data_IF_547860632118
#
_entry.id   IF_547860632118
#
_cell.length_a   1.000
_cell.length_b   1.000
_cell.length_c   1.000
_cell.angle_alpha   90.00
_cell.angle_beta   90.00
_cell.angle_gamma   90.00
#
_symmetry.space_group_name_H-M   'P 1'
#
loop_
_entity.id
_entity.type
_entity.pdbx_description
1 polymer ?
#
# COMPACT_ATOMS: atom_id res chain seq x y z
N UNK A 1 12.63 20.65 -0.74
CA UNK A 1 11.72 19.66 -0.34
C UNK A 1 11.81 18.81 -0.99
N UNK A 2 11.63 17.51 -0.28
CA UNK A 2 12.23 16.36 -0.44
C UNK A 2 11.12 15.93 -1.48
N UNK A 3 11.74 15.47 -2.87
CA UNK A 3 10.52 14.54 -3.45
C UNK A 3 9.92 12.96 -2.96
N UNK A 4 8.54 12.72 -2.99
CA UNK A 4 8.10 11.82 -2.45
C UNK A 4 8.45 10.49 -3.28
N UNK A 5 8.67 9.68 -2.19
CA UNK A 5 9.14 8.21 -2.47
C UNK A 5 7.79 7.62 -3.25
N UNK A 6 8.24 6.50 -4.39
CA UNK A 6 7.35 6.26 -5.13
C UNK A 6 7.96 4.37 -5.16
N UNK A 7 6.79 3.56 -5.37
CA UNK A 7 6.90 2.29 -5.68
C UNK A 7 6.37 1.89 -6.44
N UNK A 8 6.82 1.10 -7.52
CA UNK A 8 6.31 0.36 -8.79
C UNK A 8 5.36 -1.57 -8.29
N UNK A 9 4.47 -1.72 -8.70
CA UNK A 9 3.86 -2.98 -9.40
C UNK A 9 5.20 -3.63 -10.28
N UNK A 10 4.97 -4.90 -10.47
CA UNK A 10 4.95 -5.47 -11.73
C UNK A 10 5.33 -5.55 -13.31
N UNK A 11 3.24 -4.61 -12.88
CA UNK A 11 2.46 -3.93 -13.88
C UNK A 11 2.97 -2.99 -14.08
N UNK A 12 4.32 -1.69 -13.89
CA UNK A 12 4.62 -0.49 -13.72
C UNK A 12 3.68 0.31 -13.19
N UNK A 13 2.64 -0.22 -12.52
CA UNK A 13 1.46 0.79 -11.60
C UNK A 13 2.37 1.88 -10.85
N UNK A 14 2.46 2.68 -10.19
CA UNK A 14 3.04 3.53 -9.28
C UNK A 14 2.22 4.53 -8.18
N UNK A 15 2.87 3.65 -6.68
CA UNK A 15 2.61 4.41 -5.97
C UNK A 15 3.25 4.94 -4.79
N UNK A 16 2.54 6.11 -4.36
CA UNK A 16 3.20 6.93 -3.46
C UNK A 16 2.99 5.91 -2.18
N UNK A 17 4.89 6.28 -1.37
CA UNK A 17 4.76 5.39 0.25
C UNK A 17 4.78 6.26 1.39
N UNK A 18 4.85 7.80 0.95
CA UNK A 18 5.11 8.51 1.65
C UNK A 18 3.39 9.26 2.09
N UNK A 19 2.56 8.81 1.30
CA UNK A 19 1.44 9.05 2.30
C UNK A 19 0.89 9.14 3.84
N UNK A 20 0.53 10.02 4.06
CA UNK A 20 0.11 10.14 5.62
C UNK A 20 -0.76 8.79 6.26
N UNK A 21 -1.56 8.44 5.14
CA UNK A 21 -2.29 7.52 5.87
C UNK A 21 -1.82 6.17 5.09
N UNK A 22 -2.32 4.94 5.98
CA UNK A 22 -2.35 3.56 4.88
C UNK A 22 -3.36 3.14 3.63
N UNK A 23 -3.26 2.94 2.77
CA UNK A 23 -4.44 3.22 1.58
C UNK A 23 -4.27 1.59 1.36
N UNK A 24 -5.24 1.07 0.33
CA UNK A 24 -5.55 0.05 -0.37
C UNK A 24 -5.82 0.20 -1.66
N UNK A 25 -5.29 -0.02 -2.71
CA UNK A 25 -5.80 0.10 -3.88
C UNK A 25 -5.78 -0.56 -5.03
N UNK A 26 -6.29 -1.32 -5.75
CA UNK A 26 -6.60 -2.00 -6.60
C UNK A 26 -5.53 -1.79 -7.79
N UNK A 27 -4.45 -2.79 -8.36
CA UNK A 27 -4.04 -2.77 -9.60
C UNK A 27 -4.76 -2.99 -10.56
N UNK A 28 -4.83 -2.28 -11.82
CA UNK A 28 -5.79 -2.39 -12.81
C UNK A 28 -5.37 -3.00 -13.52
N UNK A 29 -3.78 -3.26 -14.32
CA UNK A 29 -3.90 -4.19 -14.60
C UNK A 29 -3.25 -5.53 -14.52
N UNK A 30 -2.94 -5.93 -13.55
CA UNK A 30 -2.37 -7.22 -12.67
C UNK A 30 -3.84 -8.05 -12.01
N UNK A 31 -4.58 -7.05 -11.63
CA UNK A 31 -5.83 -6.81 -10.69
C UNK A 31 -5.57 -7.35 -9.03
N UNK A 32 -4.48 -7.49 -8.93
CA UNK A 32 -3.97 -7.63 -7.39
C UNK A 32 -4.25 -6.15 -6.60
N UNK A 33 -4.21 -6.14 -5.24
CA UNK A 33 -4.37 -4.80 -3.96
C UNK A 33 -2.98 -4.75 -3.22
N UNK A 34 -2.53 -3.89 -3.45
CA UNK A 34 -1.47 -3.24 -3.20
C UNK A 34 -1.87 -2.12 -1.86
N UNK A 35 -1.06 -2.38 -0.77
CA UNK A 35 -1.01 -1.40 0.47
C UNK A 35 0.10 -1.27 0.30
N UNK A 36 -0.05 0.45 0.34
CA UNK A 36 0.79 1.37 0.20
C UNK A 36 0.64 2.94 1.36
N UNK A 37 1.67 3.47 1.49
CA UNK A 37 1.36 4.58 2.60
C UNK A 37 2.35 4.64 4.07
N UNK A 38 2.11 5.05 4.39
CA UNK A 38 3.59 5.56 5.71
C UNK A 38 4.64 4.57 6.06
N UNK A 39 5.50 4.75 4.67
CA UNK A 39 6.45 4.08 4.32
C UNK A 39 6.28 2.43 3.71
N UNK A 40 4.86 2.45 3.90
CA UNK A 40 4.83 0.65 3.58
C UNK A 40 4.66 0.85 1.88
N UNK A 41 4.90 -0.65 1.62
CA UNK A 41 4.51 -1.15 0.40
C UNK A 41 4.28 -2.66 -0.04
N UNK A 42 2.89 -3.27 0.02
CA UNK A 42 2.89 -4.42 0.09
C UNK A 42 2.01 -5.11 -1.19
N UNK A 43 2.25 -6.10 -1.71
CA UNK A 43 1.25 -6.79 -2.83
C UNK A 43 0.58 -7.63 -2.35
N UNK A 44 -1.25 -8.33 -2.40
CA UNK A 44 -2.10 -8.88 -2.32
C UNK A 44 -2.53 -9.44 -3.34
N UNK A 45 -3.16 -10.78 -3.28
CA UNK A 45 -4.03 -11.22 -4.56
C UNK A 45 -5.23 -10.96 -3.95
N UNK A 46 -5.67 -10.87 -2.78
CA UNK A 46 -7.43 -10.61 -2.17
C UNK A 46 -7.27 -9.34 -1.31
N UNK A 47 -8.59 -8.60 -1.72
CA UNK A 47 -9.30 -7.11 -0.88
C UNK A 47 -8.91 -7.38 0.60
N UNK A 48 -9.30 -9.02 0.65
CA UNK A 48 -10.03 -9.00 2.54
C UNK A 48 -8.47 -9.22 3.36
N UNK A 49 -7.42 -10.11 2.30
CA UNK A 49 -5.97 -9.82 3.08
C UNK A 49 -5.35 -8.53 2.83
N UNK A 50 -5.26 -7.52 2.25
CA UNK A 50 -5.09 -5.96 2.30
C UNK A 50 -5.50 -5.50 2.77
N UNK A 51 -6.67 -5.39 3.18
CA UNK A 51 -7.43 -4.75 4.44
C UNK A 51 -6.88 -5.46 6.06
N UNK A 52 -7.00 -6.42 6.40
CA UNK A 52 -5.96 -6.60 7.75
C UNK A 52 -4.91 -6.43 7.73
N UNK A 53 -4.18 -6.63 6.71
CA UNK A 53 -2.56 -6.04 6.62
C UNK A 53 -2.81 -4.27 7.16
N UNK A 54 -3.82 -3.83 6.54
CA UNK A 54 -4.19 -2.70 7.00
C UNK A 54 -4.22 -2.14 8.13
N UNK A 55 -5.28 -3.15 8.88
CA UNK A 55 -5.92 -3.22 10.40
C UNK A 55 -4.65 -3.47 10.85
N UNK A 56 -3.96 -4.40 11.12
CA UNK A 56 -2.90 -5.06 12.11
C UNK A 56 -1.99 -3.46 12.05
N UNK A 57 -1.26 -2.94 11.02
CA UNK A 57 -0.32 -1.80 10.78
C UNK A 57 -1.01 -0.70 11.57
N UNK A 58 -2.36 0.12 11.77
CA UNK A 58 -3.33 0.43 12.13
C UNK A 58 -2.67 0.34 13.84
N UNK A 59 -3.49 -0.86 13.88
CA UNK A 59 -3.41 -0.26 15.42
C UNK A 59 -1.91 -0.89 16.07
N UNK A 60 -0.83 -1.25 15.05
CA UNK A 60 0.50 -1.59 16.06
C UNK A 60 0.94 -0.01 15.79
N UNK A 61 0.23 0.87 15.55
CA UNK A 61 1.00 2.34 15.98
C UNK A 61 0.49 3.05 17.15
N UNK A 62 -0.47 2.37 17.39
CA UNK A 62 -1.46 2.99 18.78
C UNK A 62 -0.63 2.41 20.21
N UNK A 63 0.35 1.48 19.81
CA UNK A 63 0.82 0.84 21.19
C UNK A 63 2.57 1.49 21.52
#
# INVERSE_FOLDING_TARGET
MAAPRLRATESGQVYNIDLPDLKVTRDDVDGIYVLHGRGHFQTFETREAAFERKKELDYSTFR
#
